data_IF_304464957565
#
_entry.id   IF_304464957565
#
_cell.length_a   1.000
_cell.length_b   1.000
_cell.length_c   1.000
_cell.angle_alpha   90.00
_cell.angle_beta   90.00
_cell.angle_gamma   90.00
#
_symmetry.space_group_name_H-M   'P 1'
#
loop_
_entity.id
_entity.type
_entity.pdbx_description
1 polymer ?
#
# COMPACT_ATOMS: atom_id res chain seq x y z
N UNK A 1 -2.62 9.01 2.35
CA UNK A 1 -1.25 9.11 1.93
C UNK A 1 -1.09 8.83 0.52
N UNK A 2 0.14 9.26 0.02
CA UNK A 2 0.30 8.86 -1.27
C UNK A 2 1.28 7.56 -1.47
N UNK A 3 0.82 7.02 -2.22
CA UNK A 3 1.87 5.23 -2.25
C UNK A 3 3.20 5.82 -2.90
N UNK A 4 3.44 6.92 -3.94
CA UNK A 4 4.33 7.44 -4.42
C UNK A 4 5.51 7.83 -3.29
N UNK A 5 5.13 8.98 -2.15
CA UNK A 5 5.72 9.29 -1.46
C UNK A 5 6.62 8.34 -0.11
N UNK A 6 5.38 7.15 -0.50
CA UNK A 6 5.75 6.03 0.86
C UNK A 6 6.96 5.19 0.04
N UNK A 7 7.24 5.41 -0.93
CA UNK A 7 8.00 4.21 -1.59
C UNK A 7 9.78 5.22 -1.93
N UNK A 8 9.12 6.44 -2.07
CA UNK A 8 10.24 7.19 -2.80
C UNK A 8 11.79 7.16 -1.77
N UNK A 9 12.60 6.95 -2.43
CA UNK A 9 14.29 6.97 -2.21
C UNK A 9 14.14 5.40 -1.33
N UNK A 10 13.37 4.29 -1.87
CA UNK A 10 13.00 2.96 -0.46
C UNK A 10 13.13 2.15 -2.27
N UNK A 11 14.01 0.74 -2.03
CA UNK A 11 14.15 -0.91 -2.94
C UNK A 11 13.11 -0.70 -2.89
N UNK A 12 12.71 -2.43 -3.64
CA UNK A 12 11.99 -2.96 -3.97
C UNK A 12 11.79 -4.14 -2.78
N UNK A 13 12.86 -4.16 -2.18
CA UNK A 13 13.15 -5.49 -1.26
C UNK A 13 12.87 -5.01 0.31
N UNK A 14 12.82 -3.20 -0.11
CA UNK A 14 12.44 -2.93 1.20
C UNK A 14 11.36 -3.27 1.89
N UNK A 15 10.82 -3.37 3.45
CA UNK A 15 9.48 -3.18 3.97
C UNK A 15 9.64 -1.74 4.58
N UNK A 16 8.43 -1.60 4.65
CA UNK A 16 7.57 -0.35 5.33
C UNK A 16 7.03 -0.48 5.88
N UNK A 17 7.07 0.82 7.36
CA UNK A 17 5.73 0.82 8.20
C UNK A 17 5.03 1.50 7.92
N UNK A 18 3.72 1.35 7.98
CA UNK A 18 2.40 1.82 7.98
C UNK A 18 1.75 1.76 8.89
N UNK A 19 1.70 2.46 9.75
CA UNK A 19 0.65 2.21 11.05
C UNK A 19 0.82 1.08 11.73
N UNK A 20 1.85 0.74 12.35
CA UNK A 20 2.21 -0.84 12.57
C UNK A 20 1.99 -1.87 11.77
N UNK A 21 2.15 -1.05 10.28
CA UNK A 21 1.97 -2.69 9.69
C UNK A 21 2.82 -2.77 8.67
N UNK A 22 3.79 -3.96 8.59
CA UNK A 22 5.14 -3.95 7.68
C UNK A 22 4.61 -4.62 5.70
N UNK A 23 5.13 -3.51 5.29
CA UNK A 23 4.37 -3.97 4.13
C UNK A 23 5.65 -3.77 3.02
N UNK A 24 6.13 -4.73 2.37
CA UNK A 24 6.77 -4.45 1.15
C UNK A 24 6.27 -3.45 0.63
N UNK A 25 7.73 -3.01 -0.38
CA UNK A 25 7.25 -2.12 -1.20
C UNK A 25 6.97 -2.33 -2.79
N UNK A 26 7.54 -3.88 -2.87
CA UNK A 26 7.35 -4.16 -3.88
C UNK A 26 5.67 -4.76 -4.01
N UNK A 27 4.65 -4.34 -3.42
CA UNK A 27 3.18 -4.59 -3.01
C UNK A 27 2.82 -3.26 -3.06
N UNK A 28 3.34 -2.07 -2.65
CA UNK A 28 2.81 -0.70 -3.06
C UNK A 28 3.46 -0.49 -4.33
N UNK A 29 4.26 -0.89 -4.82
CA UNK A 29 4.70 -0.37 -6.52
C UNK A 29 3.36 -1.35 -7.06
N UNK A 30 3.23 -2.47 -7.21
CA UNK A 30 2.23 -3.39 -7.99
C UNK A 30 0.62 -2.37 -7.57
N UNK A 31 0.25 -2.25 -6.74
CA UNK A 31 -0.83 -1.29 -6.52
C UNK A 31 -0.89 0.41 -7.38
N UNK A 32 0.71 0.62 -7.51
CA UNK A 32 0.69 1.73 -8.57
C UNK A 32 0.39 1.55 -9.83
N UNK A 33 0.90 0.03 -10.30
CA UNK A 33 0.92 -0.49 -11.64
C UNK A 33 -0.80 -1.06 -11.71
N UNK A 34 -1.86 -1.36 -10.89
CA UNK A 34 -2.70 -1.75 -11.09
C UNK A 34 -3.68 -0.05 -10.72
N UNK A 35 -3.18 0.79 -10.56
CA UNK A 35 -3.71 2.61 -10.67
C UNK A 35 -4.30 3.47 -9.42
N UNK A 36 -3.62 2.47 -8.70
CA UNK A 36 -3.91 3.39 -7.45
C UNK A 36 -2.85 3.87 -6.95
N UNK A 37 -3.29 5.35 -6.55
CA UNK A 37 -2.24 6.55 -5.96
C UNK A 37 -2.46 7.01 -4.21
N UNK A 38 -3.37 6.24 -3.85
CA UNK A 38 -3.46 6.92 -2.39
C UNK A 38 -3.65 5.25 -1.73
N UNK A 39 -3.39 5.72 -0.38
CA UNK A 39 -3.37 4.55 0.63
C UNK A 39 -3.81 5.34 1.92
N UNK A 40 -4.58 4.56 2.57
CA UNK A 40 -5.21 5.06 4.23
C UNK A 40 -4.88 3.90 5.04
N UNK A 41 -4.79 3.82 5.90
CA UNK A 41 -4.31 2.83 7.00
C UNK A 41 -5.90 2.87 8.09
N UNK A 42 -6.07 2.14 8.40
CA UNK A 42 -7.40 1.87 9.56
C UNK A 42 -7.10 1.08 10.46
N UNK A 43 -6.24 1.47 11.74
CA UNK A 43 -5.67 0.47 12.41
C UNK A 43 -6.74 -0.14 13.25
N UNK A 44 -7.97 0.34 13.63
CA UNK A 44 -8.78 -0.42 14.39
C UNK A 44 -9.01 -1.91 13.71
N UNK A 45 -9.21 -1.70 12.03
CA UNK A 45 -10.35 -2.90 11.33
C UNK A 45 -9.13 -3.51 10.71
N UNK A 46 -7.63 -3.22 10.93
CA UNK A 46 -6.78 -3.94 10.15
C UNK A 46 -6.64 -3.89 8.60
N UNK A 47 -7.44 -2.61 8.21
CA UNK A 47 -8.00 -2.77 6.68
C UNK A 47 -7.04 -1.35 5.92
N UNK A 48 -7.28 -1.01 4.82
CA UNK A 48 -6.46 -0.17 4.19
C UNK A 48 -7.33 0.20 2.71
N UNK A 49 -7.72 1.27 2.90
CA UNK A 49 -8.59 1.70 1.98
C UNK A 49 -7.72 2.84 0.76
N UNK A 50 -8.01 2.25 -0.64
CA UNK A 50 -7.04 2.52 -1.64
C UNK A 50 -7.91 3.40 -2.52
N UNK A 51 -7.17 4.14 -3.17
CA UNK A 51 -7.80 4.99 -4.07
C UNK A 51 -7.04 5.75 -5.56
N UNK A 52 -7.16 5.65 -6.53
CA UNK A 52 -6.77 6.39 -7.43
C UNK A 52 -7.81 7.21 -8.70
N UNK A 53 -7.09 7.44 -9.53
CA UNK A 53 -7.64 7.99 -11.18
C UNK A 53 -9.23 6.97 -11.68
N UNK A 54 -8.92 5.71 -11.30
CA UNK A 54 -9.65 4.83 -12.38
C UNK A 54 -9.95 4.03 -10.74
N UNK A 55 -9.31 3.68 -9.63
CA UNK A 55 -10.07 2.67 -9.35
C UNK A 55 -9.65 2.94 -7.95
N UNK A 56 -10.82 2.19 -6.64
CA UNK A 56 -10.82 2.40 -5.46
C UNK A 56 -11.21 1.05 -5.10
N UNK A 57 -10.33 0.47 -3.71
CA UNK A 57 -10.82 -0.46 -2.95
C UNK A 57 -10.42 -0.46 -1.21
N UNK A 58 -10.71 -1.67 -1.14
CA UNK A 58 -10.43 -1.49 0.55
C UNK A 58 -9.69 -3.44 0.91
N UNK A 59 -8.49 -3.10 0.94
CA UNK A 59 -7.51 -4.14 1.11
C UNK A 59 -7.10 -4.81 3.05
N UNK A 60 -7.29 -5.77 3.19
CA UNK A 60 -6.11 -6.10 4.74
C UNK A 60 -4.48 -6.48 4.15
N UNK A 61 -3.92 -5.81 5.06
CA UNK A 61 -2.55 -6.22 5.03
C UNK A 61 -2.22 -7.60 4.78
N UNK A 62 -3.09 -8.57 4.62
CA UNK A 62 -2.54 -9.88 4.11
C UNK A 62 -3.00 -10.20 2.74
N UNK A 63 -3.70 -9.34 2.59
CA UNK A 63 -4.32 -9.07 0.78
C UNK A 63 -2.98 -8.01 0.22
N UNK A 64 -2.77 -6.99 0.59
CA UNK A 64 -1.52 -6.61 0.12
C UNK A 64 -0.24 -6.88 0.65
N UNK A 65 0.21 -8.12 1.00
CA UNK A 65 1.47 -8.81 1.13
C UNK A 65 1.02 -9.74 0.53
N UNK A 66 0.16 -10.44 -0.14
CA UNK A 66 0.56 -11.43 -1.16
C UNK A 66 0.17 -10.79 -2.55
N UNK A 67 0.16 -9.38 -2.72
CA UNK A 67 0.61 -8.89 -4.11
C UNK A 67 2.12 -8.20 -4.28
N UNK A 68 2.90 -9.15 -3.11
CA UNK A 68 3.82 -9.00 -3.00
C UNK A 68 5.30 -9.46 -4.23
#
# INVERSE_FOLDING_TARGET
>A
MKIEDLISGKKDNDEINVEGYSLPVSSLKNLLEEGYEHLEPYKNEKTFSLWGKRCTGCLTGEQLRNRA
#
